data_IF_971743724673
#
_entry.id   IF_971743724673
#
_cell.length_a   1.000
_cell.length_b   1.000
_cell.length_c   1.000
_cell.angle_alpha   90.00
_cell.angle_beta   90.00
_cell.angle_gamma   90.00
#
_symmetry.space_group_name_H-M   'P 1'
#
loop_
_entity.id
_entity.type
_entity.pdbx_description
1 polymer ?
#
# COMPACT_ATOMS: atom_id res chain seq x y z
N UNK A 1 1.99 6.85 -20.98
CA UNK A 1 3.43 6.81 -19.75
C UNK A 1 2.57 6.14 -18.61
N UNK A 2 2.74 5.44 -18.13
CA UNK A 2 2.50 4.42 -17.23
C UNK A 2 2.42 5.36 -15.63
N UNK A 3 1.65 5.66 -15.22
CA UNK A 3 1.29 6.04 -13.69
C UNK A 3 2.02 4.65 -12.67
N UNK A 4 2.63 6.01 -12.01
CA UNK A 4 3.52 5.71 -10.97
C UNK A 4 2.13 5.27 -10.01
N UNK A 5 2.40 3.71 -9.78
CA UNK A 5 1.12 3.38 -8.95
C UNK A 5 1.66 3.77 -7.07
N UNK A 6 0.44 4.27 -6.65
CA UNK A 6 0.54 4.64 -5.30
C UNK A 6 -0.25 3.96 -4.43
N UNK A 7 0.36 2.87 -3.26
CA UNK A 7 -1.06 2.47 -2.27
C UNK A 7 -1.18 3.48 -1.30
N UNK A 8 -2.85 3.68 -0.91
CA UNK A 8 -3.30 4.41 -0.01
C UNK A 8 -4.05 3.28 0.72
N UNK A 9 -3.71 3.93 2.31
CA UNK A 9 -4.36 3.03 3.64
C UNK A 9 -6.09 3.81 3.54
N UNK A 10 -6.53 3.35 3.52
CA UNK A 10 -8.51 3.64 3.75
C UNK A 10 -9.00 2.97 4.93
N UNK A 11 -9.53 4.00 5.89
CA UNK A 11 -10.25 3.20 6.88
C UNK A 11 -11.70 2.86 6.71
N UNK A 12 -12.25 1.82 6.74
CA UNK A 12 -13.21 1.34 6.26
C UNK A 12 -14.25 0.81 7.84
N UNK A 13 -15.21 0.97 7.63
CA UNK A 13 -16.60 0.46 8.46
C UNK A 13 -17.53 -0.41 7.71
N UNK A 14 -17.02 -1.53 8.78
CA UNK A 14 -18.29 -2.78 8.46
C UNK A 14 -19.42 -2.17 9.06
N UNK A 15 -20.31 -2.02 8.42
CA UNK A 15 -22.05 -1.72 9.34
C UNK A 15 -22.60 -2.60 9.58
N UNK A 16 -22.18 -3.66 9.21
CA UNK A 16 -23.12 -4.80 9.92
C UNK A 16 -22.40 -5.63 11.05
N UNK A 17 -21.19 -4.96 11.04
CA UNK A 17 -20.07 -5.97 12.45
C UNK A 17 -20.12 -4.12 13.39
N UNK A 18 -19.76 -3.30 12.99
CA UNK A 18 -19.65 -2.40 13.34
C UNK A 18 -18.35 -2.03 13.29
N UNK A 19 -17.20 -2.72 13.12
CA UNK A 19 -16.05 -2.50 13.40
C UNK A 19 -15.40 -1.69 12.48
N UNK A 20 -14.19 -1.17 12.90
CA UNK A 20 -13.59 -0.20 11.66
C UNK A 20 -12.14 -1.04 11.66
N UNK A 21 -12.14 -1.09 10.84
CA UNK A 21 -10.56 -1.86 9.87
C UNK A 21 -10.10 -0.95 8.88
N UNK A 22 -8.36 -1.12 8.45
CA UNK A 22 -7.70 -0.93 7.84
C UNK A 22 -7.74 -1.41 6.38
N UNK A 23 -7.73 -0.55 5.16
CA UNK A 23 -7.43 -1.73 3.95
C UNK A 23 -6.46 -0.75 3.27
N UNK A 24 -5.57 -1.51 2.51
CA UNK A 24 -4.47 -1.04 1.32
C UNK A 24 -4.77 -1.08 0.15
N UNK A 25 -4.64 -0.20 -1.14
CA UNK A 25 -5.49 -0.17 -2.21
C UNK A 25 -4.30 0.40 -3.08
N UNK A 26 -4.36 0.09 -4.16
CA UNK A 26 -3.70 0.71 -5.41
C UNK A 26 -4.06 1.88 -5.92
N UNK A 27 -3.75 2.90 -5.97
CA UNK A 27 -4.01 4.21 -6.43
C UNK A 27 -3.52 4.13 -8.10
N UNK A 28 -4.79 4.53 -9.02
CA UNK A 28 -4.43 5.56 -10.12
C UNK A 28 -4.63 6.48 -10.38
N UNK A 29 -3.65 7.53 -10.97
CA UNK A 29 -3.92 8.76 -11.12
C UNK A 29 -4.76 8.80 -12.75
N UNK A 30 -5.72 9.66 -12.94
CA UNK A 30 -6.59 10.04 -14.07
C UNK A 30 -6.35 10.87 -15.13
N UNK A 31 -6.21 11.12 -15.68
CA UNK A 31 -6.43 12.71 -16.44
C UNK A 31 -7.50 13.86 -15.41
N UNK A 32 -7.03 14.36 -15.87
CA UNK A 32 -8.07 15.67 -15.09
C UNK A 32 -7.83 15.68 -13.72
N UNK A 33 -7.05 14.71 -12.78
CA UNK A 33 -6.62 14.88 -11.30
C UNK A 33 -7.44 14.31 -10.99
N UNK A 34 -8.21 13.28 -11.28
CA UNK A 34 -9.47 12.11 -10.31
C UNK A 34 -8.43 11.19 -10.01
N UNK A 35 -8.86 10.51 -9.23
CA UNK A 35 -8.20 9.09 -8.68
C UNK A 35 -9.28 7.64 -8.67
N UNK A 36 -8.94 6.77 -9.37
CA UNK A 36 -9.40 5.79 -8.82
C UNK A 36 -8.52 4.60 -7.92
N UNK A 37 -8.96 3.53 -7.75
CA UNK A 37 -8.59 2.79 -7.12
C UNK A 37 -8.92 0.98 -7.34
N UNK A 38 -8.22 -0.03 -6.64
CA UNK A 38 -8.76 -1.19 -7.32
C UNK A 38 -9.78 -1.90 -6.49
N UNK A 39 -10.65 -2.65 -6.52
CA UNK A 39 -11.54 -2.90 -6.32
C UNK A 39 -11.92 -4.09 -4.62
N UNK A 40 -10.71 -4.91 -5.11
CA UNK A 40 -9.72 -5.85 -4.02
C UNK A 40 -8.82 -5.11 -3.65
N UNK A 41 -8.99 -4.60 -2.07
CA UNK A 41 -8.24 -4.28 -1.04
C UNK A 41 -7.40 -5.64 -0.53
N UNK A 42 -6.37 -4.99 -0.04
CA UNK A 42 -5.47 -5.90 1.21
C UNK A 42 -5.94 -5.66 2.31
N UNK A 43 -6.27 -6.55 3.16
CA UNK A 43 -6.89 -6.17 4.52
C UNK A 43 -5.61 -6.83 5.69
N UNK A 44 -4.56 -5.84 6.06
CA UNK A 44 -4.14 -6.12 7.06
C UNK A 44 -4.01 -6.36 8.38
N UNK A 45 -3.92 -6.79 9.46
CA UNK A 45 -4.04 -7.29 11.04
C UNK A 45 -4.12 -5.60 11.44
N UNK A 46 -5.34 -5.08 12.12
CA UNK A 46 -4.86 -4.38 13.07
C UNK A 46 -5.79 -3.07 13.03
N UNK A 47 -6.77 -2.42 14.17
CA UNK A 47 -7.38 -1.50 14.23
C UNK A 47 -7.33 -0.05 14.36
N UNK A 48 -5.94 -0.09 14.21
CA UNK A 48 -5.62 1.11 14.64
C UNK A 48 -4.36 1.47 12.95
N UNK A 49 -4.19 2.95 13.05
CA UNK A 49 -2.96 3.08 11.75
C UNK A 49 -1.92 2.70 12.26
N UNK A 50 -1.63 2.87 13.70
CA UNK A 50 -0.41 2.69 14.35
C UNK A 50 0.20 0.95 14.34
N UNK A 51 -1.06 0.07 14.23
CA UNK A 51 -1.13 -1.44 13.88
C UNK A 51 -0.74 -1.89 12.84
N UNK A 52 -1.86 -1.06 11.49
CA UNK A 52 -1.70 -0.72 10.21
C UNK A 52 0.05 -0.58 9.90
N UNK A 53 0.54 0.01 10.09
CA UNK A 53 2.22 0.66 10.15
C UNK A 53 2.97 -0.60 10.78
N UNK A 54 2.63 -0.97 11.72
CA UNK A 54 3.86 -2.07 12.72
C UNK A 54 3.46 -3.68 11.59
N UNK A 55 2.69 -4.17 10.92
CA UNK A 55 1.80 -5.26 10.25
C UNK A 55 2.83 -4.73 9.27
N UNK A 56 2.66 -3.85 8.62
CA UNK A 56 3.67 -3.36 7.42
C UNK A 56 4.67 -4.12 7.29
N UNK A 57 5.38 -3.00 8.59
CA UNK A 57 6.56 -3.29 8.88
C UNK A 57 7.17 -4.75 9.07
N UNK A 58 6.54 -5.34 9.73
CA UNK A 58 6.22 -6.91 10.04
C UNK A 58 6.97 -7.64 8.60
N UNK A 59 5.39 -7.55 7.94
CA UNK A 59 5.83 -8.10 6.33
C UNK A 59 6.61 -7.81 5.43
N UNK A 60 7.10 -6.85 5.77
CA UNK A 60 8.18 -5.99 4.70
C UNK A 60 9.70 -6.29 5.88
N UNK A 61 9.59 -7.04 6.68
CA UNK A 61 10.53 -7.97 7.21
C UNK A 61 10.93 -9.02 7.30
N UNK A 62 9.59 -10.09 7.04
CA UNK A 62 9.52 -11.22 6.62
C UNK A 62 9.45 -11.50 5.26
N UNK A 63 9.50 -10.94 4.22
CA UNK A 63 9.57 -10.85 3.23
C UNK A 63 10.82 -11.09 3.24
N UNK A 64 12.07 -12.23 3.06
CA UNK A 64 13.06 -12.89 2.28
C UNK A 64 12.95 -12.59 0.99
N UNK A 65 12.06 -11.98 0.36
CA UNK A 65 11.79 -12.03 -1.06
C UNK A 65 12.78 -10.71 -2.03
N UNK A 66 13.56 -10.96 -2.66
CA UNK A 66 13.75 -9.35 -3.53
C UNK A 66 12.64 -8.25 -3.55
N UNK A 67 12.77 -6.91 -3.14
CA UNK A 67 11.79 -5.59 -3.39
C UNK A 67 11.75 -5.39 -4.92
N UNK A 68 10.36 -5.12 -5.45
CA UNK A 68 10.14 -4.73 -6.54
C UNK A 68 10.24 -3.35 -7.14
N UNK A 69 11.13 -2.62 -7.01
CA UNK A 69 11.28 -1.21 -7.57
C UNK A 69 10.31 -0.79 -8.87
N UNK A 70 9.58 0.09 -8.59
CA UNK A 70 9.34 0.38 -9.56
C UNK A 70 9.32 1.89 -9.50
N UNK A 71 9.96 2.42 -9.07
CA UNK A 71 10.33 3.90 -9.33
C UNK A 71 11.17 4.07 -10.40
N UNK A 72 12.07 3.29 -11.53
CA UNK A 72 12.11 3.86 -12.86
C UNK A 72 11.71 3.61 -14.15
N UNK A 73 11.85 3.54 -14.69
CA UNK A 73 11.07 3.35 -16.44
C UNK A 73 10.68 1.45 -16.51
N UNK A 74 11.75 0.67 -16.13
CA UNK A 74 11.32 -0.58 -15.54
C UNK A 74 11.15 -1.28 -14.56
N UNK A 75 10.47 -2.02 -13.79
CA UNK A 75 10.07 -2.90 -13.18
C UNK A 75 11.39 -3.80 -12.85
N UNK A 76 11.92 -3.80 -11.66
CA UNK A 76 13.41 -4.86 -11.69
C UNK A 76 13.19 -5.29 -9.93
N UNK A 77 13.80 -5.95 -9.56
CA UNK A 77 14.24 -6.74 -8.14
C UNK A 77 15.28 -6.15 -7.86
N UNK A 78 15.27 -5.68 -6.70
CA UNK A 78 16.46 -5.01 -5.57
C UNK A 78 16.42 -5.73 -3.88
N UNK A 79 17.46 -6.21 -3.57
CA UNK A 79 17.51 -6.47 -2.70
C UNK A 79 17.13 -6.40 -0.88
N UNK A 80 17.04 -4.94 -1.53
CA UNK A 80 16.68 -3.70 -0.20
C UNK A 80 16.10 -3.29 -0.35
N UNK A 81 14.97 -2.26 0.60
CA UNK A 81 14.21 -1.69 0.23
C UNK A 81 14.55 0.06 0.01
N UNK A 82 13.82 0.52 -1.22
CA UNK A 82 14.68 1.86 -1.44
C UNK A 82 14.83 3.30 -0.36
N UNK A 83 15.62 3.74 0.15
CA UNK A 83 15.85 4.58 1.14
C UNK A 83 14.26 5.56 1.23
N UNK A 84 13.47 4.74 2.37
CA UNK A 84 11.98 5.59 2.41
C UNK A 84 12.53 6.72 3.04
N UNK A 85 12.51 8.05 2.07
CA UNK A 85 12.78 9.24 2.33
C UNK A 85 11.23 10.02 3.26
N UNK A 86 12.03 9.61 4.48
CA UNK A 86 11.07 10.61 5.65
C UNK A 86 11.63 11.92 5.56
N UNK A 87 10.58 12.57 4.54
CA UNK A 87 10.37 13.92 4.90
C UNK A 87 9.42 14.56 5.56
#
# INVERSE_FOLDING_TARGET
>A
MVSSWRYVATKVRDADAGIESWEVRELYSEEGGRFSYTAGPTSPVGDDLAELIRDLTNMAADARLPWLDLTGDEPHLVDEPPDVITR
#
